data_IF_973354126347
#
_entry.id   IF_973354126347
#
_cell.length_a   1.000
_cell.length_b   1.000
_cell.length_c   1.000
_cell.angle_alpha   90.00
_cell.angle_beta   90.00
_cell.angle_gamma   90.00
#
_symmetry.space_group_name_H-M   'P 1'
#
loop_
_entity.id
_entity.type
_entity.pdbx_description
1 polymer ?
#
# COMPACT_ATOMS: atom_id res chain seq x y z
N UNK A 1 21.46 24.15 14.30
CA UNK A 1 21.95 23.12 13.60
C UNK A 1 20.97 22.27 12.66
N UNK A 2 20.19 21.83 12.86
CA UNK A 2 19.10 20.78 12.60
C UNK A 2 17.71 21.21 11.66
N UNK A 3 17.71 23.05 12.07
CA UNK A 3 16.64 23.52 12.08
C UNK A 3 14.93 23.03 12.09
N UNK A 4 13.91 24.62 12.26
CA UNK A 4 12.77 24.30 13.03
C UNK A 4 11.46 23.92 11.98
N UNK A 5 10.55 22.92 11.74
CA UNK A 5 10.44 22.60 12.88
C UNK A 5 11.29 21.24 13.35
N UNK A 6 11.15 20.82 14.73
CA UNK A 6 11.66 19.59 14.75
C UNK A 6 11.23 18.56 15.44
N UNK A 7 11.15 17.26 15.47
CA UNK A 7 10.33 16.07 15.97
C UNK A 7 11.26 15.65 16.82
N UNK A 8 10.26 15.33 18.14
CA UNK A 8 11.12 14.99 19.23
C UNK A 8 10.57 13.33 19.29
N UNK A 9 11.87 12.49 19.60
CA UNK A 9 11.31 11.37 19.41
C UNK A 9 11.96 10.28 20.38
N UNK A 10 11.32 9.68 21.41
CA UNK A 10 11.70 7.84 22.57
C UNK A 10 12.43 7.46 21.66
N UNK A 11 13.96 7.36 21.84
CA UNK A 11 14.54 6.07 21.25
C UNK A 11 14.07 4.77 22.00
N UNK A 12 13.37 4.10 22.71
CA UNK A 12 12.94 2.67 22.51
C UNK A 12 11.51 2.85 22.38
N UNK A 13 11.11 3.81 21.81
CA UNK A 13 9.60 4.10 21.73
C UNK A 13 9.10 3.61 20.62
N UNK A 14 7.79 3.03 20.53
CA UNK A 14 6.98 2.43 19.33
C UNK A 14 5.52 2.60 19.48
N UNK A 15 5.11 2.81 18.42
CA UNK A 15 3.22 3.44 18.04
C UNK A 15 3.10 4.36 18.50
N UNK A 16 3.70 5.80 18.08
CA UNK A 16 2.71 6.39 18.73
C UNK A 16 3.48 7.63 20.09
N UNK A 17 3.89 6.71 20.91
CA UNK A 17 4.43 7.10 21.87
C UNK A 17 5.56 7.87 22.20
N UNK A 18 5.82 8.76 22.95
CA UNK A 18 7.27 9.52 22.95
C UNK A 18 7.37 10.67 22.22
N UNK A 19 6.25 11.06 21.28
CA UNK A 19 7.18 11.92 19.79
C UNK A 19 6.03 12.98 19.95
N UNK A 20 6.67 14.22 20.10
CA UNK A 20 6.29 15.34 19.87
C UNK A 20 7.03 16.55 18.65
N UNK A 21 6.53 17.59 18.31
CA UNK A 21 6.62 18.16 17.65
C UNK A 21 7.04 19.98 18.65
N UNK A 22 8.07 20.27 18.39
CA UNK A 22 8.83 21.85 18.67
C UNK A 22 8.86 22.53 17.40
N UNK A 23 8.28 23.35 17.23
CA UNK A 23 8.35 24.34 16.18
C UNK A 23 9.00 25.35 15.92
N UNK A 24 9.56 25.76 17.38
CA UNK A 24 10.80 26.82 17.32
C UNK A 24 11.59 26.71 18.67
N UNK A 25 12.37 27.17 18.80
CA UNK A 25 13.79 27.39 20.00
C UNK A 25 12.78 26.78 21.57
N UNK A 26 11.73 28.02 21.31
CA UNK A 26 11.09 28.27 23.12
C UNK A 26 10.09 26.32 23.20
N UNK A 27 9.68 26.02 22.01
CA UNK A 27 8.60 24.84 22.31
C UNK A 27 9.87 23.99 22.68
N UNK A 28 10.73 23.29 22.60
CA UNK A 28 12.32 22.30 22.32
C UNK A 28 12.16 21.75 23.43
N UNK A 29 12.58 22.53 25.08
CA UNK A 29 12.88 22.35 26.15
C UNK A 29 11.49 21.27 26.88
N UNK A 30 10.28 22.07 26.96
CA UNK A 30 8.82 21.71 26.90
C UNK A 30 8.30 20.28 25.95
N UNK A 31 8.99 20.36 25.11
CA UNK A 31 8.53 18.74 24.05
C UNK A 31 9.24 17.55 24.24
N UNK A 32 10.86 18.31 24.79
CA UNK A 32 11.91 17.13 25.02
C UNK A 32 11.31 16.13 26.47
N UNK A 33 11.14 17.35 27.65
CA UNK A 33 10.87 17.05 28.82
C UNK A 33 9.29 16.44 28.70
N UNK A 34 8.11 16.31 28.25
CA UNK A 34 7.36 16.08 28.09
C UNK A 34 7.38 14.54 27.62
N UNK A 35 7.93 14.51 26.13
CA UNK A 35 8.00 13.44 25.59
C UNK A 35 9.07 12.22 26.69
N UNK A 36 10.13 12.55 26.99
CA UNK A 36 11.01 11.76 27.53
C UNK A 36 10.30 11.51 29.39
N UNK A 37 9.57 11.85 29.87
CA UNK A 37 8.41 11.32 30.96
C UNK A 37 7.41 10.76 30.11
N UNK A 38 7.04 11.01 29.14
CA UNK A 38 6.24 9.71 28.42
C UNK A 38 6.82 8.56 27.96
N UNK A 39 8.34 8.42 27.65
CA UNK A 39 8.98 7.35 27.36
C UNK A 39 9.07 6.69 28.66
N UNK A 40 10.02 7.62 29.72
CA UNK A 40 10.30 6.88 30.63
C UNK A 40 8.77 6.41 31.45
N UNK A 41 7.66 6.43 31.64
CA UNK A 41 5.87 6.05 32.10
C UNK A 41 6.54 4.95 31.07
N UNK A 42 6.20 4.94 29.89
CA UNK A 42 6.20 3.34 29.27
C UNK A 42 6.72 2.56 28.65
N UNK A 43 8.16 2.96 28.76
CA UNK A 43 9.21 2.05 28.75
C UNK A 43 10.20 1.83 29.10
N UNK A 44 10.34 2.88 30.39
CA UNK A 44 11.48 2.79 31.30
C UNK A 44 12.49 3.66 31.49
N UNK A 45 12.56 4.04 29.82
CA UNK A 45 13.40 4.81 28.90
C UNK A 45 13.10 6.18 29.02
N UNK A 46 13.89 6.98 29.48
CA UNK A 46 13.62 8.61 29.28
C UNK A 46 14.50 9.00 27.56
N UNK A 47 15.77 8.28 27.34
CA UNK A 47 16.73 8.61 26.00
C UNK A 47 15.10 9.48 24.98
N UNK A 48 15.60 10.76 24.92
CA UNK A 48 14.85 10.95 23.44
C UNK A 48 15.99 11.77 22.41
N UNK A 49 15.69 11.52 20.89
CA UNK A 49 16.03 12.15 19.82
C UNK A 49 15.94 13.29 19.36
N UNK A 50 16.37 13.72 18.50
CA UNK A 50 15.57 15.06 17.48
C UNK A 50 16.07 14.96 16.22
N UNK A 51 14.70 14.79 15.05
CA UNK A 51 14.96 14.62 14.08
C UNK A 51 14.38 16.20 13.60
N UNK A 52 14.50 16.45 12.06
CA UNK A 52 14.28 17.54 11.20
C UNK A 52 12.73 17.11 11.15
N UNK A 53 11.79 17.99 11.07
CA UNK A 53 10.36 17.29 10.85
C UNK A 53 10.26 18.11 9.34
N UNK A 54 9.95 16.59 8.77
CA UNK A 54 10.09 16.87 6.85
C UNK A 54 8.30 17.97 6.85
N UNK A 55 7.99 18.46 6.02
CA UNK A 55 6.83 18.95 5.58
C UNK A 55 6.23 18.57 4.69
N UNK A 56 5.10 17.83 4.71
CA UNK A 56 4.49 16.94 3.18
C UNK A 56 5.60 16.02 3.13
N UNK A 57 6.39 14.95 3.86
CA UNK A 57 6.92 14.29 3.20
C UNK A 57 6.21 13.58 2.16
N UNK A 58 6.91 12.35 1.24
CA UNK A 58 6.40 11.69 0.57
C UNK A 58 7.55 10.38 1.24
N UNK A 59 6.23 9.35 1.17
CA UNK A 59 6.84 7.92 1.62
C UNK A 59 7.44 7.55 0.13
N UNK A 60 8.49 7.29 -0.18
CA UNK A 60 9.57 6.27 -1.22
C UNK A 60 10.20 5.28 -0.96
N UNK A 61 9.68 4.75 -1.66
CA UNK A 61 10.86 3.08 -1.09
C UNK A 61 11.47 2.20 -2.42
N UNK A 62 12.66 1.87 -2.29
CA UNK A 62 13.32 0.73 -3.07
C UNK A 62 13.50 -0.78 -2.90
N UNK A 63 12.65 -1.11 -4.14
CA UNK A 63 12.88 -2.77 -3.88
C UNK A 63 14.49 -3.12 -3.77
N UNK A 64 15.14 -3.99 -3.63
CA UNK A 64 16.07 -4.72 -3.48
C UNK A 64 16.10 -6.50 -3.80
N UNK A 65 16.81 -6.69 -4.50
CA UNK A 65 17.28 -8.27 -4.50
C UNK A 65 18.74 -8.27 -4.71
N UNK A 66 19.12 -9.40 -3.49
CA UNK A 66 20.61 -9.64 -3.55
C UNK A 66 20.84 -10.94 -3.57
N UNK A 67 21.40 -11.90 -4.14
CA UNK A 67 22.04 -13.27 -4.01
C UNK A 67 23.32 -13.38 -3.14
N UNK A 68 23.51 -15.06 -2.95
CA UNK A 68 24.87 -15.31 -2.40
C UNK A 68 26.26 -15.77 -2.77
N UNK A 69 26.07 -15.16 -4.10
CA UNK A 69 26.97 -14.66 -5.15
C UNK A 69 27.86 -13.04 -5.11
N UNK A 70 26.75 -12.35 -4.73
CA UNK A 70 27.37 -10.98 -4.49
C UNK A 70 26.91 -10.04 -5.27
N UNK A 71 25.74 -10.54 -6.13
CA UNK A 71 24.78 -9.97 -7.02
C UNK A 71 23.86 -9.20 -6.33
N UNK A 72 23.58 -8.00 -6.61
CA UNK A 72 22.44 -7.16 -6.03
C UNK A 72 21.97 -5.89 -6.85
N UNK A 73 20.56 -5.74 -7.00
CA UNK A 73 20.13 -5.22 -7.92
C UNK A 73 18.85 -4.68 -7.48
N UNK A 74 18.31 -3.21 -7.67
CA UNK A 74 17.48 -2.71 -7.31
C UNK A 74 16.37 -3.02 -8.16
N UNK A 75 14.63 -2.88 -8.02
CA UNK A 75 13.68 -3.16 -9.05
C UNK A 75 12.88 -1.96 -9.04
N UNK A 76 13.43 -0.40 -8.80
CA UNK A 76 12.87 1.04 -9.05
C UNK A 76 12.26 1.26 -7.99
N UNK A 77 11.34 2.14 -7.84
CA UNK A 77 10.54 2.37 -6.38
C UNK A 77 9.18 2.55 -6.29
N UNK A 78 8.75 2.75 -4.93
CA UNK A 78 7.24 2.16 -4.67
C UNK A 78 7.00 3.93 -3.97
N UNK A 79 5.67 4.66 -4.76
CA UNK A 79 5.51 5.54 -3.49
C UNK A 79 4.01 5.00 -2.88
N UNK A 80 4.95 5.69 -1.86
CA UNK A 80 3.99 4.70 -0.04
C UNK A 80 3.30 5.33 0.56
N UNK A 81 3.17 7.03 -0.04
CA UNK A 81 2.63 8.16 0.45
C UNK A 81 1.39 8.29 0.98
N UNK A 82 0.31 7.28 0.52
CA UNK A 82 -0.94 7.62 0.81
C UNK A 82 -1.00 6.55 2.39
N UNK A 83 -1.28 7.30 3.79
CA UNK A 83 -1.11 6.10 4.64
C UNK A 83 -2.10 6.83 5.65
N UNK A 84 -2.83 6.00 6.61
CA UNK A 84 -4.29 6.23 7.54
C UNK A 84 -2.77 5.64 9.01
N UNK A 85 -2.96 6.40 10.13
CA UNK A 85 -2.30 6.40 11.17
C UNK A 85 -0.88 5.41 11.17
N UNK A 86 -0.04 5.90 9.62
CA UNK A 86 1.17 5.40 9.80
C UNK A 86 1.56 3.68 9.04
N UNK A 87 -0.12 3.06 8.15
CA UNK A 87 -0.32 2.55 7.62
C UNK A 87 -0.78 2.60 6.64
N UNK A 88 0.32 1.98 5.26
CA UNK A 88 -0.11 2.04 4.17
C UNK A 88 -1.28 1.71 3.66
N UNK A 89 -2.37 2.44 2.71
CA UNK A 89 -3.17 2.31 2.29
C UNK A 89 -3.89 1.69 0.86
N UNK A 90 -2.67 2.94 -0.27
CA UNK A 90 -2.67 2.97 -1.35
C UNK A 90 -1.12 3.09 -1.58
N UNK A 91 -0.60 2.38 -2.23
CA UNK A 91 0.86 2.53 -3.10
C UNK A 91 1.03 2.40 -4.61
N UNK A 92 1.87 2.91 -5.19
CA UNK A 92 1.78 2.51 -6.96
C UNK A 92 3.53 2.89 -6.93
N UNK A 93 3.50 2.06 -8.22
CA UNK A 93 5.19 1.93 -9.03
C UNK A 93 4.89 2.50 -10.65
N UNK A 94 5.36 3.24 -11.02
CA UNK A 94 6.56 3.51 -10.32
C UNK A 94 5.88 4.96 -9.63
N UNK A 95 6.90 5.88 -9.26
CA UNK A 95 6.63 6.27 -8.43
C UNK A 95 5.63 8.35 -8.98
N UNK A 96 4.72 8.91 -8.63
CA UNK A 96 4.04 9.73 -9.53
C UNK A 96 5.19 10.64 -9.90
N UNK A 97 5.86 11.31 -8.75
CA UNK A 97 6.74 12.10 -9.22
C UNK A 97 7.58 11.91 -10.63
N UNK A 98 7.54 10.78 -10.92
CA UNK A 98 8.51 10.57 -12.43
C UNK A 98 9.25 11.21 -12.58
N UNK A 99 10.53 11.37 -11.53
CA UNK A 99 12.16 12.26 -11.83
C UNK A 99 12.77 10.97 -11.80
N UNK A 100 13.90 10.64 -12.88
CA UNK A 100 14.36 9.68 -13.22
C UNK A 100 15.71 9.72 -12.58
N UNK A 101 16.32 11.00 -12.02
CA UNK A 101 17.80 11.75 -11.26
C UNK A 101 17.01 11.09 -9.93
N UNK A 102 16.01 11.47 -9.47
CA UNK A 102 15.29 11.38 -8.31
C UNK A 102 15.72 9.75 -7.65
N UNK A 103 15.44 9.01 -8.86
CA UNK A 103 15.10 7.61 -8.83
C UNK A 103 16.64 6.58 -8.87
N UNK A 104 17.44 7.41 -9.90
CA UNK A 104 18.42 6.60 -10.15
C UNK A 104 19.48 7.07 -8.16
N UNK A 105 19.47 8.27 -7.72
CA UNK A 105 20.09 8.31 -6.20
C UNK A 105 19.40 7.59 -5.31
N UNK A 106 18.12 7.15 -5.28
CA UNK A 106 17.33 6.56 -4.34
C UNK A 106 17.95 5.24 -4.33
N UNK A 107 18.08 4.89 -6.01
CA UNK A 107 18.52 3.15 -6.10
C UNK A 107 20.03 3.03 -5.67
N UNK A 108 20.63 3.88 -5.95
CA UNK A 108 22.12 3.63 -5.72
C UNK A 108 22.23 4.15 -4.23
N UNK A 109 22.05 4.37 -3.70
CA UNK A 109 22.07 5.05 -2.05
C UNK A 109 21.12 3.19 -1.55
N UNK A 110 20.38 3.09 -1.84
CA UNK A 110 19.61 1.54 -1.32
C UNK A 110 20.29 0.58 -1.94
N UNK A 111 21.58 0.72 -2.79
CA UNK A 111 22.22 -0.79 -3.38
C UNK A 111 23.38 -0.05 -2.08
N UNK A 112 23.93 0.90 -1.67
CA UNK A 112 24.89 1.00 -1.04
C UNK A 112 24.86 0.69 0.63
N UNK A 113 23.67 1.00 0.78
CA UNK A 113 23.09 0.64 2.44
C UNK A 113 22.94 -1.21 2.14
N UNK A 114 22.56 -2.01 1.23
CA UNK A 114 22.40 -3.33 0.95
C UNK A 114 24.11 -4.14 0.83
N UNK A 115 24.84 -3.28 0.41
CA UNK A 115 26.12 -3.92 -0.41
C UNK A 115 26.77 -3.60 1.11
N UNK A 116 26.65 -2.78 1.81
CA UNK A 116 27.86 -2.25 3.01
C UNK A 116 27.21 -3.63 4.18
N UNK A 117 26.08 -4.08 4.45
CA UNK A 117 25.47 -5.08 4.91
C UNK A 117 25.37 -6.37 4.79
N UNK A 118 25.98 -6.94 3.57
CA UNK A 118 26.32 -7.72 2.44
C UNK A 118 24.99 -8.69 2.31
N UNK A 119 24.18 -7.69 2.64
CA UNK A 119 22.33 -7.90 2.19
C UNK A 119 21.67 -9.38 1.02
N UNK A 120 21.32 -10.23 1.16
CA UNK A 120 20.48 -11.17 0.39
C UNK A 120 19.25 -11.17 0.67
N UNK A 121 18.87 -11.65 -0.57
CA UNK A 121 16.85 -11.84 -0.79
C UNK A 121 16.24 -10.98 -1.05
N UNK A 122 14.98 -11.00 -0.75
CA UNK A 122 14.09 -9.61 -0.78
C UNK A 122 14.19 -8.71 -0.14
N UNK A 123 14.52 -7.38 -0.16
CA UNK A 123 14.61 -6.10 1.36
C UNK A 123 13.90 -4.98 0.35
N UNK A 124 13.65 -4.19 1.45
CA UNK A 124 12.85 -2.70 0.71
C UNK A 124 14.19 -1.69 1.69
N UNK A 125 14.49 -0.72 0.75
CA UNK A 125 14.57 0.48 1.60
C UNK A 125 13.61 1.50 1.30
N UNK A 126 13.67 2.10 2.77
CA UNK A 126 12.49 3.15 2.52
C UNK A 126 13.53 4.54 3.11
N UNK A 127 12.34 5.80 1.97
CA UNK A 127 13.21 7.29 2.53
C UNK A 127 11.67 8.10 2.54
N UNK A 128 12.59 9.27 3.16
CA UNK A 128 11.21 10.35 3.18
C UNK A 128 11.49 11.12 2.15
N UNK A 129 11.23 11.68 0.95
CA UNK A 129 11.24 12.74 -0.12
C UNK A 129 10.34 14.14 0.53
N UNK A 130 10.98 15.47 0.51
CA UNK A 130 10.40 16.33 0.48
C UNK A 130 9.45 16.73 -0.58
N UNK A 131 8.35 16.56 -0.59
CA UNK A 131 7.85 17.35 -1.92
C UNK A 131 7.80 18.97 -2.87
N UNK A 132 8.04 19.57 -1.80
CA UNK A 132 9.00 21.13 -2.32
C UNK A 132 10.81 20.88 -2.35
N UNK A 133 10.93 19.78 -2.19
CA UNK A 133 12.91 19.42 -2.74
C UNK A 133 13.08 18.31 -2.64
N UNK A 134 12.50 17.62 -4.01
CA UNK A 134 12.85 16.37 -4.67
C UNK A 134 14.64 16.39 -4.86
N UNK A 135 15.20 17.39 -4.60
CA UNK A 135 16.68 17.11 -4.37
C UNK A 135 17.08 16.69 -3.01
N UNK A 136 16.19 16.45 -2.14
CA UNK A 136 16.85 15.99 -0.34
C UNK A 136 15.33 14.71 -0.16
N UNK A 137 16.45 13.65 -0.28
CA UNK A 137 16.02 12.18 0.51
C UNK A 137 16.62 11.91 1.58
N UNK A 138 15.83 11.31 3.09
CA UNK A 138 16.37 11.05 4.08
C UNK A 138 15.92 9.71 4.17
N UNK A 139 17.04 8.87 4.24
CA UNK A 139 16.73 7.40 4.88
C UNK A 139 15.84 7.23 6.08
N UNK A 140 15.14 6.50 5.98
CA UNK A 140 13.69 6.27 7.37
C UNK A 140 14.59 4.55 7.73
N UNK A 141 14.17 3.48 6.97
CA UNK A 141 14.06 2.43 7.76
C UNK A 141 14.64 1.33 6.64
N UNK A 142 14.76 -0.15 6.92
CA UNK A 142 15.28 -0.97 5.89
C UNK A 142 14.48 -2.24 6.53
N UNK A 143 13.35 -2.52 5.34
CA UNK A 143 12.42 -3.58 5.89
C UNK A 143 13.12 -5.05 5.23
N UNK A 144 13.96 -5.74 5.94
CA UNK A 144 14.67 -6.90 5.66
C UNK A 144 13.48 -7.97 5.47
N UNK A 145 12.91 -8.06 4.86
CA UNK A 145 11.86 -9.29 4.33
C UNK A 145 10.88 -8.37 2.80
N UNK A 146 10.12 -9.65 2.53
CA UNK A 146 9.18 -9.00 1.29
C UNK A 146 7.84 -7.98 1.74
N UNK A 147 7.94 -6.88 1.45
CA UNK A 147 6.55 -6.04 1.88
C UNK A 147 5.28 -6.22 0.94
N UNK A 148 4.23 -5.78 1.41
CA UNK A 148 2.58 -6.10 1.04
C UNK A 148 2.56 -5.89 -0.48
N UNK A 149 2.69 -4.48 -0.63
CA UNK A 149 3.15 -3.92 -2.09
C UNK A 149 4.02 -4.20 -3.10
N UNK A 150 4.51 -5.25 -2.91
CA UNK A 150 5.68 -6.08 -3.58
C UNK A 150 4.72 -5.69 -5.02
N UNK A 151 3.64 -6.42 -5.02
CA UNK A 151 2.40 -7.02 -6.43
C UNK A 151 3.15 -5.49 -7.67
N UNK A 152 2.85 -3.96 -7.33
CA UNK A 152 3.11 -3.08 -8.14
C UNK A 152 4.32 -3.43 -8.96
N UNK A 153 5.52 -3.42 -7.76
CA UNK A 153 6.79 -4.01 -8.53
C UNK A 153 6.66 -5.25 -9.27
N UNK A 154 5.94 -5.91 -9.19
CA UNK A 154 6.23 -7.28 -10.03
C UNK A 154 5.46 -6.93 -11.53
N UNK A 155 4.64 -6.37 -10.94
CA UNK A 155 3.00 -5.72 -12.41
C UNK A 155 4.39 -4.88 -13.28
N UNK A 156 5.36 -4.33 -12.91
CA UNK A 156 6.11 -3.13 -14.00
C UNK A 156 7.27 -3.29 -13.93
N UNK A 157 7.81 -4.71 -13.45
CA UNK A 157 9.36 -4.94 -14.02
C UNK A 157 8.86 -6.26 -14.56
N UNK A 158 7.89 -6.89 -14.54
CA UNK A 158 7.95 -8.66 -14.93
C UNK A 158 8.72 -9.50 -14.19
N UNK A 159 9.21 -8.88 -12.75
CA UNK A 159 10.17 -9.66 -11.91
C UNK A 159 9.11 -10.62 -10.95
N UNK A 160 9.18 -11.88 -11.05
CA UNK A 160 7.99 -12.43 -9.79
C UNK A 160 9.55 -12.73 -8.42
N UNK A 161 9.26 -11.70 -7.48
CA UNK A 161 9.96 -11.60 -6.30
C UNK A 161 9.97 -12.85 -5.42
N UNK A 162 8.94 -13.40 -5.36
CA UNK A 162 8.63 -14.13 -3.99
C UNK A 162 9.65 -15.54 -4.76
N UNK A 163 9.22 -15.81 -6.27
CA UNK A 163 10.31 -16.99 -6.82
C UNK A 163 11.99 -16.27 -6.98
N UNK A 164 11.89 -15.30 -7.19
CA UNK A 164 13.81 -15.24 -6.59
C UNK A 164 14.08 -15.22 -5.66
N UNK A 165 13.15 -15.18 -4.17
CA UNK A 165 13.61 -15.49 -2.90
C UNK A 165 13.68 -16.75 -2.87
N UNK A 166 12.53 -17.28 -3.12
CA UNK A 166 13.07 -19.34 -2.73
C UNK A 166 14.40 -19.53 -3.97
N UNK A 167 14.28 -18.68 -5.16
CA UNK A 167 15.83 -19.04 -5.87
C UNK A 167 17.08 -19.00 -5.16
N UNK A 168 17.22 -17.51 -4.72
CA UNK A 168 17.95 -17.23 -4.02
C UNK A 168 18.29 -18.02 -2.71
N UNK A 169 17.29 -18.17 -2.35
CA UNK A 169 17.34 -19.35 -0.85
C UNK A 169 18.28 -20.97 -0.93
N UNK A 170 17.62 -21.40 -2.88
CA UNK A 170 18.10 -22.55 -2.95
C UNK A 170 19.51 -22.50 -3.37
N UNK A 171 20.29 -21.45 -3.07
CA UNK A 171 21.58 -20.93 -3.56
C UNK A 171 21.63 -20.86 -5.30
N UNK A 172 20.73 -20.40 -5.87
CA UNK A 172 20.97 -19.78 -7.22
C UNK A 172 21.60 -18.39 -7.65
N UNK A 173 22.45 -17.97 -8.25
CA UNK A 173 22.23 -16.72 -8.99
C UNK A 173 20.77 -15.88 -9.29
N UNK A 174 20.82 -14.70 -9.09
CA UNK A 174 19.97 -13.44 -9.92
C UNK A 174 19.47 -13.79 -11.00
N UNK A 175 17.90 -14.29 -11.52
CA UNK A 175 17.48 -14.29 -12.88
C UNK A 175 18.47 -13.10 -13.94
N UNK A 176 18.18 -11.73 -13.79
CA UNK A 176 18.89 -11.10 -14.30
C UNK A 176 19.82 -9.64 -13.40
N UNK A 177 20.36 -8.92 -14.50
CA UNK A 177 21.16 -7.68 -14.49
C UNK A 177 20.59 -6.89 -13.76
N UNK A 178 21.24 -5.58 -13.50
CA UNK A 178 20.80 -3.90 -13.30
C UNK A 178 19.81 -3.27 -14.63
N UNK A 179 21.16 -3.70 -16.00
CA UNK A 179 20.58 -3.11 -16.86
C UNK A 179 19.61 -3.66 -17.69
N UNK A 180 18.84 -5.20 -16.84
CA UNK A 180 17.54 -5.89 -17.54
C UNK A 180 16.30 -5.28 -16.80
N UNK A 181 16.46 -4.55 -15.72
CA UNK A 181 15.43 -3.90 -15.22
C UNK A 181 14.84 -2.85 -16.38
N UNK A 182 13.32 -2.81 -15.98
CA UNK A 182 12.71 -1.98 -16.91
C UNK A 182 11.47 -1.67 -16.23
N UNK A 183 11.26 -0.13 -15.80
CA UNK A 183 9.57 -0.14 -15.82
C UNK A 183 8.69 -0.09 -16.75
N UNK A 184 8.10 -0.54 -16.64
CA UNK A 184 6.73 -0.33 -17.99
C UNK A 184 5.18 -0.25 -17.56
N UNK A 185 4.96 0.83 -18.05
CA UNK A 185 3.80 1.18 -17.84
C UNK A 185 3.29 1.58 -16.40
N UNK A 186 2.28 1.57 -15.37
CA UNK A 186 2.12 1.58 -14.13
C UNK A 186 0.81 0.84 -13.44
N UNK A 187 1.41 0.36 -12.41
CA UNK A 187 0.43 0.04 -11.28
C UNK A 187 -0.09 0.36 -9.85
N UNK A 188 -0.72 0.25 -9.19
CA UNK A 188 -1.46 0.75 -8.31
C UNK A 188 -1.80 -0.12 -7.40
N UNK A 189 -1.84 -0.72 -5.82
CA UNK A 189 -2.43 -1.30 -5.17
C UNK A 189 -3.46 -0.81 -3.83
N UNK A 190 -4.66 -1.60 -3.61
CA UNK A 190 -5.23 -1.05 -2.85
C UNK A 190 -5.61 -2.19 -1.85
N UNK A 191 -5.61 -1.64 -0.68
CA UNK A 191 -5.56 -2.00 0.49
C UNK A 191 -7.18 -2.71 0.99
N UNK A 192 -7.55 -3.66 0.67
CA UNK A 192 -8.79 -3.87 0.80
C UNK A 192 -9.07 -4.70 2.19
N UNK A 193 -9.44 -3.71 3.26
CA UNK A 193 -9.71 -4.34 4.69
C UNK A 193 -11.00 -4.47 5.14
N UNK A 194 -11.40 -5.30 6.08
CA UNK A 194 -12.51 -5.68 6.79
C UNK A 194 -12.96 -4.86 7.97
N UNK A 195 -13.39 -2.94 7.25
CA UNK A 195 -13.07 -2.20 8.26
C UNK A 195 -13.81 -1.39 7.78
N UNK A 196 -15.37 -0.55 8.55
CA UNK A 196 -16.22 0.28 8.16
C UNK A 196 -15.59 1.76 8.41
N UNK A 197 -15.27 2.21 6.96
CA UNK A 197 -15.02 3.84 6.92
C UNK A 197 -16.04 4.93 7.64
N UNK A 198 -16.94 4.48 7.33
CA UNK A 198 -18.32 5.33 7.69
C UNK A 198 -18.26 5.49 9.63
N UNK A 199 -17.40 4.70 10.29
CA UNK A 199 -17.78 4.65 12.04
C UNK A 199 -16.39 4.44 12.32
N UNK A 200 -15.32 4.88 11.77
CA UNK A 200 -14.04 5.55 12.05
C UNK A 200 -13.55 4.38 11.28
N UNK A 201 -12.86 3.43 10.93
CA UNK A 201 -13.00 2.33 10.38
C UNK A 201 -12.79 0.80 11.43
N UNK A 202 -13.53 0.97 12.14
CA UNK A 202 -13.90 0.05 13.45
C UNK A 202 -13.61 -1.75 11.95
N UNK A 203 -12.68 -2.57 12.45
CA UNK A 203 -12.58 -3.96 12.53
C UNK A 203 -14.14 -4.40 12.15
N UNK A 204 -14.00 -5.18 11.18
CA UNK A 204 -15.39 -5.64 11.16
C UNK A 204 -15.29 -7.24 10.98
N UNK A 205 -15.20 -7.97 11.79
CA UNK A 205 -15.29 -9.49 11.93
C UNK A 205 -16.95 -10.16 11.61
N UNK A 206 -16.78 -10.96 10.66
CA UNK A 206 -18.00 -11.30 10.40
C UNK A 206 -18.15 -12.53 9.59
N UNK A 207 -19.06 -13.00 8.78
CA UNK A 207 -19.27 -13.89 7.68
C UNK A 207 -19.30 -13.69 6.18
N UNK A 208 -18.62 -13.90 5.70
CA UNK A 208 -18.74 -13.01 4.07
C UNK A 208 -19.93 -13.59 3.50
N UNK A 209 -21.23 -13.21 3.36
CA UNK A 209 -22.34 -13.92 2.57
C UNK A 209 -22.17 -14.00 1.54
N UNK A 210 -21.64 -13.24 0.28
CA UNK A 210 -21.39 -12.78 -0.78
C UNK A 210 -20.12 -12.50 -1.36
N UNK A 211 -19.38 -12.89 -2.83
CA UNK A 211 -18.12 -12.01 -3.02
C UNK A 211 -18.67 -12.17 -4.61
N UNK A 212 -18.18 -11.24 -4.72
CA UNK A 212 -18.11 -10.93 -6.45
C UNK A 212 -16.78 -10.14 -6.84
N UNK A 213 -15.29 -10.87 -6.70
CA UNK A 213 -13.93 -10.78 -6.95
C UNK A 213 -14.13 -9.88 -8.50
N UNK A 214 -13.62 -8.62 -8.45
CA UNK A 214 -13.08 -7.89 -9.94
C UNK A 214 -11.44 -8.85 -10.21
N UNK A 215 -11.91 -8.49 -11.95
CA UNK A 215 -11.24 -9.73 -12.97
C UNK A 215 -10.95 -8.44 -13.86
N UNK A 216 -10.19 -9.12 -15.24
CA UNK A 216 -10.25 -8.72 -16.40
C UNK A 216 -8.40 -8.19 -16.81
N UNK A 217 -8.43 -7.67 -18.08
CA UNK A 217 -6.71 -7.51 -18.00
C UNK A 217 -6.31 -6.17 -17.32
N UNK A 218 -4.72 -6.29 -17.18
CA UNK A 218 -4.59 -5.84 -15.99
C UNK A 218 -4.48 -5.51 -14.67
N UNK A 219 -5.69 -6.87 -14.11
CA UNK A 219 -5.98 -6.59 -12.68
C UNK A 219 -5.73 -7.87 -12.06
N UNK A 220 -5.04 -7.72 -10.70
CA UNK A 220 -4.19 -8.79 -10.22
C UNK A 220 -5.18 -8.64 -8.46
N UNK A 221 -5.79 -9.70 -8.36
CA UNK A 221 -6.27 -9.73 -6.96
C UNK A 221 -5.96 -10.78 -6.12
N UNK A 222 -4.76 -10.49 -5.26
CA UNK A 222 -4.51 -11.34 -3.89
C UNK A 222 -5.34 -11.62 -3.05
N UNK A 223 -6.11 -12.02 -2.71
CA UNK A 223 -7.29 -12.50 -2.29
C UNK A 223 -7.40 -13.88 -0.91
N UNK A 224 -7.85 -14.04 0.07
CA UNK A 224 -7.83 -15.57 0.67
C UNK A 224 -9.33 -15.38 0.89
N UNK A 225 -10.54 -14.36 0.02
CA UNK A 225 -12.00 -14.34 0.84
C UNK A 225 -12.55 -15.57 -0.20
N UNK A 226 -13.51 -16.22 0.26
CA UNK A 226 -14.48 -17.02 -0.43
C UNK A 226 -15.97 -17.22 0.75
N UNK A 227 -16.93 -16.87 -0.26
CA UNK A 227 -18.27 -17.13 0.09
C UNK A 227 -18.34 -18.27 1.64
N UNK A 228 -18.91 -17.79 2.44
CA UNK A 228 -18.61 -18.29 4.10
C UNK A 228 -17.16 -18.35 4.75
N UNK A 229 -16.42 -17.55 4.60
CA UNK A 229 -15.21 -17.26 5.34
C UNK A 229 -15.56 -16.51 6.35
N UNK A 230 -15.09 -16.98 7.53
CA UNK A 230 -14.93 -15.86 8.50
C UNK A 230 -14.04 -15.54 9.37
N UNK A 231 -14.26 -13.66 8.85
CA UNK A 231 -12.88 -13.02 9.50
C UNK A 231 -13.20 -13.21 10.72
N UNK A 232 -11.42 -13.64 11.38
CA UNK A 232 -11.32 -13.37 12.63
C UNK A 232 -11.23 -11.72 13.06
N UNK A 233 -11.29 -11.78 14.93
CA UNK A 233 -11.04 -10.56 15.46
C UNK A 233 -9.60 -10.23 15.78
N UNK A 234 -8.90 -11.55 15.61
CA UNK A 234 -6.99 -11.93 16.25
C UNK A 234 -6.13 -11.47 15.49
N UNK A 235 -6.86 -11.07 14.24
CA UNK A 235 -5.43 -11.11 12.77
C UNK A 235 -6.02 -9.23 12.61
N UNK A 236 -4.67 -9.07 11.57
CA UNK A 236 -5.50 -7.55 10.48
C UNK A 236 -6.21 -8.07 10.09
N UNK A 237 -6.85 -7.01 9.79
CA UNK A 237 -8.16 -7.06 9.01
C UNK A 237 -8.13 -6.84 6.94
N UNK A 238 -6.97 -6.80 6.95
CA UNK A 238 -6.74 -6.98 5.75
C UNK A 238 -7.18 -8.70 4.78
N UNK A 239 -7.84 -8.36 4.02
CA UNK A 239 -8.80 -9.53 3.85
C UNK A 239 -8.50 -9.28 1.94
N UNK A 240 -8.10 -8.30 1.12
CA UNK A 240 -7.69 -8.69 0.04
C UNK A 240 -6.80 -7.49 -0.50
N UNK A 241 -5.43 -8.04 -1.19
CA UNK A 241 -5.07 -6.77 -1.90
C UNK A 241 -5.20 -6.53 -3.62
N UNK A 242 -5.78 -5.38 -4.30
CA UNK A 242 -6.49 -5.17 -5.28
C UNK A 242 -5.43 -4.86 -6.27
N UNK A 243 -4.56 -5.20 -7.28
CA UNK A 243 -4.10 -4.48 -8.33
C UNK A 243 -4.22 -3.83 -9.33
N UNK A 244 -3.80 -2.93 -10.16
CA UNK A 244 -4.47 -2.15 -11.04
C UNK A 244 -3.41 -2.30 -11.89
N UNK A 245 -2.64 -2.66 -13.44
CA UNK A 245 -1.71 -2.41 -14.19
C UNK A 245 -2.39 -1.43 -15.39
N UNK A 246 -1.79 -0.73 -16.14
CA UNK A 246 -2.21 0.38 -17.61
C UNK A 246 -0.75 0.59 -18.07
N UNK A 247 -1.03 0.69 -19.34
CA UNK A 247 0.38 1.35 -19.38
C UNK A 247 0.91 2.80 -19.78
N UNK A 248 -0.54 3.41 -18.68
CA UNK A 248 0.23 4.76 -17.66
C UNK A 248 -0.64 4.72 -16.65
N UNK A 249 -0.11 5.71 -15.79
CA UNK A 249 -0.74 5.74 -14.35
C UNK A 249 -2.41 6.21 -14.64
N UNK A 250 -2.72 7.03 -15.50
CA UNK A 250 -3.94 7.34 -15.72
C UNK A 250 -5.28 5.83 -15.87
N UNK A 251 -4.50 5.04 -16.79
CA UNK A 251 -4.80 3.62 -17.57
C UNK A 251 -5.15 2.96 -16.02
N UNK A 252 -3.83 2.84 -14.83
CA UNK A 252 -4.30 1.85 -14.46
C UNK A 252 -5.15 2.57 -12.60
N UNK A 253 -5.29 4.00 -12.63
CA UNK A 253 -6.25 4.71 -12.49
C UNK A 253 -7.58 4.32 -12.43
N UNK A 254 -7.95 4.10 -13.96
CA UNK A 254 -9.26 3.80 -14.54
C UNK A 254 -9.76 2.32 -14.34
N UNK A 255 -8.51 1.23 -14.60
CA UNK A 255 -8.63 0.11 -14.43
C UNK A 255 -9.06 0.05 -13.01
N UNK A 256 -8.17 0.49 -11.60
CA UNK A 256 -8.96 0.04 -10.59
C UNK A 256 -9.96 0.80 -10.07
N UNK A 257 -10.57 1.92 -10.77
CA UNK A 257 -11.88 2.53 -10.34
C UNK A 257 -13.14 1.63 -11.43
N UNK A 258 -12.91 1.10 -12.02
CA UNK A 258 -14.03 -0.40 -12.66
C UNK A 258 -13.63 -1.48 -11.48
N UNK A 259 -12.56 -2.03 -11.18
CA UNK A 259 -12.25 -2.78 -10.39
C UNK A 259 -12.92 -2.62 -8.76
N UNK A 260 -12.70 -2.00 -8.55
CA UNK A 260 -13.13 -1.17 -7.08
C UNK A 260 -15.15 -0.94 -7.13
N UNK A 261 -15.49 -0.95 -8.70
CA UNK A 261 -16.88 -0.44 -8.83
C UNK A 261 -17.22 -2.09 -8.90
N UNK A 262 -16.70 -3.33 -9.16
CA UNK A 262 -17.21 -4.45 -9.22
C UNK A 262 -16.69 -5.26 -8.12
N UNK A 263 -16.18 -4.93 -7.60
CA UNK A 263 -15.91 -5.29 -6.57
C UNK A 263 -17.03 -5.97 -5.19
N UNK A 264 -17.92 -6.79 -4.94
CA UNK A 264 -18.53 -6.81 -3.67
C UNK A 264 -18.46 -8.11 -2.59
N UNK A 265 -18.34 -7.94 -1.48
CA UNK A 265 -18.38 -8.26 -0.38
C UNK A 265 -19.43 -8.32 0.30
N UNK A 266 -19.92 -9.45 0.55
CA UNK A 266 -21.20 -9.18 1.23
C UNK A 266 -21.31 -9.80 2.42
N UNK A 267 -21.77 -8.91 3.91
CA UNK A 267 -21.96 -9.76 5.12
C UNK A 267 -20.98 -8.87 5.97
N UNK A 268 -19.78 -8.11 5.77
CA UNK A 268 -18.85 -7.51 6.19
C UNK A 268 -19.09 -5.50 5.70
N UNK A 269 -18.65 -4.82 6.79
CA UNK A 269 -18.32 -3.69 5.51
C UNK A 269 -16.80 -4.11 5.37
N UNK A 270 -16.14 -3.07 4.59
CA UNK A 270 -15.04 -3.12 3.42
C UNK A 270 -14.55 -1.49 3.37
N UNK A 271 -13.80 -1.61 2.97
CA UNK A 271 -12.69 -0.33 2.58
C UNK A 271 -12.93 0.25 0.94
N UNK A 272 -13.72 -0.56 0.51
CA UNK A 272 -13.57 -0.76 -1.45
C UNK A 272 -14.39 0.37 -1.83
N UNK A 273 -15.34 1.04 -1.07
CA UNK A 273 -16.08 2.42 -0.79
C UNK A 273 -15.13 3.42 -0.94
N UNK A 274 -14.37 3.68 0.22
CA UNK A 274 -13.60 4.65 0.33
C UNK A 274 -12.36 4.45 -0.18
N UNK A 275 -12.00 3.48 -0.61
CA UNK A 275 -10.67 3.42 -1.71
C UNK A 275 -10.98 3.94 -3.20
N UNK A 276 -12.29 4.03 -3.81
CA UNK A 276 -12.94 4.37 -5.03
C UNK A 276 -12.52 5.76 -4.51
N UNK A 277 -13.68 6.27 -3.29
CA UNK A 277 -13.26 7.64 -3.55
C UNK A 277 -12.29 8.36 -3.48
N UNK A 278 -10.67 7.59 -3.30
CA UNK A 278 -9.23 8.06 -2.49
C UNK A 278 -9.02 8.34 -4.10
N UNK A 279 -9.65 6.77 -4.52
CA UNK A 279 -8.95 7.37 -6.45
C UNK A 279 -9.34 8.17 -7.44
N UNK A 280 -10.49 8.53 -7.06
CA UNK A 280 -11.38 9.84 -7.86
C UNK A 280 -10.70 11.08 -7.57
N UNK A 281 -9.77 11.29 -6.14
CA UNK A 281 -9.32 12.43 -5.89
C UNK A 281 -8.61 13.06 -6.78
N UNK A 282 -8.53 14.24 -6.94
CA UNK A 282 -8.12 15.25 -7.83
C UNK A 282 -6.45 15.64 -7.65
N UNK A 283 -6.30 14.81 -6.51
CA UNK A 283 -4.90 15.51 -5.87
C UNK A 283 -4.18 14.25 -5.73
N UNK A 284 -4.92 12.85 -5.74
CA UNK A 284 -4.49 11.74 -5.84
C UNK A 284 -4.16 11.51 -7.37
N UNK A 285 -5.53 11.74 -7.93
CA UNK A 285 -5.10 11.60 -10.16
C UNK A 285 -3.93 12.56 -10.50
N UNK A 286 -3.27 13.87 -9.87
CA UNK A 286 -2.69 14.69 -10.14
C UNK A 286 -1.16 14.59 -9.58
N UNK A 287 -1.50 13.34 -8.93
CA UNK A 287 -0.24 12.61 -8.30
C UNK A 287 0.59 14.21 -7.08
N UNK A 288 -0.25 14.64 -6.62
CA UNK A 288 -0.26 15.64 -5.26
C UNK A 288 0.00 14.73 -3.79
N UNK A 289 0.83 13.89 -3.70
CA UNK A 289 0.95 12.81 -2.25
C UNK A 289 1.61 13.07 -1.55
N UNK A 290 1.45 13.47 -0.38
CA UNK A 290 2.17 13.17 1.27
C UNK A 290 1.32 11.93 2.09
N UNK A 291 2.46 12.05 2.94
CA UNK A 291 2.14 11.71 4.40
C UNK A 291 0.96 11.95 5.37
N UNK A 292 0.14 12.81 4.47
CA UNK A 292 -0.93 13.43 5.54
C UNK A 292 -1.85 13.74 4.64
N UNK A 293 -1.58 13.12 3.48
CA UNK A 293 -2.61 13.36 2.04
C UNK A 293 -4.73 13.05 2.30
N UNK A 294 -4.62 12.02 3.80
CA UNK A 294 -6.05 11.43 4.28
C UNK A 294 -6.43 12.55 5.01
N UNK A 295 -5.64 13.10 6.42
CA UNK A 295 -5.86 13.79 7.38
C UNK A 295 -6.58 15.21 6.16
N UNK A 296 -5.44 15.91 5.91
CA UNK A 296 -5.90 16.98 4.84
C UNK A 296 -6.93 17.05 4.18
N UNK A 297 -7.39 15.68 3.66
CA UNK A 297 -8.93 15.84 2.43
C UNK A 297 -10.12 15.62 3.34
N UNK A 298 -9.71 14.75 4.41
CA UNK A 298 -11.14 14.24 4.99
C UNK A 298 -11.63 13.52 4.80
N UNK A 299 -11.13 12.76 3.88
CA UNK A 299 -11.62 11.60 2.66
C UNK A 299 -13.18 10.36 3.56
N UNK A 300 -13.13 10.92 5.21
CA UNK A 300 -13.35 9.91 6.08
C UNK A 300 -14.82 10.54 6.52
N UNK A 301 -14.57 12.05 6.79
CA UNK A 301 -15.94 12.88 6.99
C UNK A 301 -16.99 13.45 6.13
N UNK A 302 -18.19 12.53 5.86
CA UNK A 302 -19.26 13.30 4.87
C UNK A 302 -20.21 12.12 4.96
N UNK A 303 -21.16 12.81 5.80
CA UNK A 303 -22.52 12.67 5.95
C UNK A 303 -22.70 11.77 4.63
N UNK A 304 -24.32 10.31 5.13
CA UNK A 304 -24.76 9.89 4.49
C UNK A 304 -25.72 10.52 3.59
N UNK A 305 -25.56 11.28 2.81
CA UNK A 305 -26.67 12.10 2.20
C UNK A 305 -27.99 11.47 1.54
N UNK A 306 -29.06 11.90 2.47
CA UNK A 306 -30.31 11.17 2.22
C UNK A 306 -30.64 10.69 0.69
N UNK A 307 -30.09 10.73 -0.33
CA UNK A 307 -30.45 10.41 -1.42
C UNK A 307 -29.45 9.38 -1.70
N UNK A 308 -28.21 8.47 -1.14
CA UNK A 308 -28.08 7.51 -1.31
C UNK A 308 -28.83 6.38 -1.08
N UNK A 309 -29.72 6.22 -0.37
CA UNK A 309 -31.03 5.54 0.22
C UNK A 309 -31.96 5.23 -0.79
N UNK A 310 -32.00 6.69 -1.68
CA UNK A 310 -33.31 6.53 -2.65
C UNK A 310 -33.24 5.49 -3.67
N UNK A 311 -32.19 4.80 -4.27
CA UNK A 311 -31.95 4.03 -5.38
C UNK A 311 -32.15 2.85 -4.64
N UNK A 312 -31.48 2.43 -3.32
CA UNK A 312 -31.61 1.47 -2.28
C UNK A 312 -32.94 0.99 -1.74
N UNK A 313 -33.58 1.98 -1.50
CA UNK A 313 -35.23 1.95 -1.30
C UNK A 313 -35.75 1.69 -2.24
N UNK A 314 -35.74 2.41 -3.65
CA UNK A 314 -36.32 2.22 -4.59
C UNK A 314 -36.06 0.68 -5.56
N UNK A 315 -34.57 -0.40 -4.90
CA UNK A 315 -34.85 -1.15 -5.63
C UNK A 315 -35.04 -2.30 -4.94
N UNK A 316 -35.22 -1.60 -3.35
CA UNK A 316 -35.58 -3.13 -2.38
C UNK A 316 -37.18 -3.35 -2.67
N UNK A 317 -37.96 -1.88 -2.72
CA UNK A 317 -39.22 -1.50 -3.03
C UNK A 317 -39.81 -2.09 -4.29
N UNK A 318 -38.87 -1.78 -5.59
CA UNK A 318 -39.13 -2.79 -6.91
C UNK A 318 -39.00 -3.95 -6.66
N UNK A 319 -38.20 -4.69 -5.95
CA UNK A 319 -37.63 -6.10 -5.38
C UNK A 319 -38.74 -6.89 -4.75
N UNK A 320 -39.51 -6.28 -3.58
CA UNK A 320 -40.54 -6.47 -2.79
C UNK A 320 -42.07 -6.01 -3.70
N UNK A 321 -42.27 -4.88 -4.51
CA UNK A 321 -43.62 -5.35 -5.38
C UNK A 321 -43.57 -6.30 -6.47
N UNK A 322 -42.74 -6.49 -6.97
CA UNK A 322 -42.61 -7.36 -8.34
C UNK A 322 -42.32 -9.01 -8.18
N UNK A 323 -42.13 -8.75 -6.74
CA UNK A 323 -42.04 -10.41 -6.12
C UNK A 323 -42.10 -11.80 -7.14
N UNK A 324 -41.42 -11.42 -7.97
CA UNK A 324 -40.62 -13.35 -8.50
C UNK A 324 -40.48 -14.22 -7.42
N UNK A 325 -40.60 -15.40 -7.52
CA UNK A 325 -40.38 -16.18 -6.69
C UNK A 325 -39.16 -16.40 -6.93
N UNK A 326 -38.15 -16.85 -5.64
CA UNK A 326 -36.98 -17.25 -6.22
C UNK A 326 -36.67 -17.79 -7.05
N UNK A 327 -35.96 -17.49 -7.98
CA UNK A 327 -35.54 -18.03 -9.08
C UNK A 327 -33.88 -19.08 -8.61
N UNK A 328 -34.62 -19.96 -8.84
CA UNK A 328 -33.65 -21.42 -8.37
C UNK A 328 -32.55 -21.33 -9.00
N UNK A 329 -31.49 -20.70 -7.85
CA UNK A 329 -30.04 -20.18 -8.19
C UNK A 329 -29.50 -22.14 -8.49
N UNK A 330 -29.61 -22.34 -9.58
CA UNK A 330 -28.95 -23.50 -10.37
C UNK A 330 -27.67 -22.88 -9.55
N UNK A 331 -26.68 -23.42 -9.01
CA UNK A 331 -25.27 -23.31 -8.98
C UNK A 331 -24.97 -23.83 -10.42
N UNK A 332 -24.78 -22.79 -10.94
CA UNK A 332 -23.61 -22.56 -12.27
C UNK A 332 -22.18 -22.57 -11.96
N UNK A 333 -21.70 -23.92 -12.05
CA UNK A 333 -20.50 -23.70 -11.91
C UNK A 333 -19.83 -22.47 -12.18
N UNK A 334 -18.85 -21.36 -11.56
CA UNK A 334 -18.51 -20.36 -12.01
C UNK A 334 -16.93 -21.22 -12.86
N UNK A 335 -17.38 -21.48 -13.99
CA UNK A 335 -16.09 -22.13 -15.36
C UNK A 335 -15.75 -20.50 -15.79
N UNK A 336 -15.41 -20.01 -14.79
CA UNK A 336 -14.86 -18.49 -15.20
C UNK A 336 -13.91 -18.76 -16.54
N UNK A 337 -14.16 -18.62 -17.52
CA UNK A 337 -13.26 -19.13 -18.93
C UNK A 337 -12.02 -18.43 -18.81
N UNK A 338 -11.60 -17.27 -18.17
CA UNK A 338 -10.62 -16.54 -17.62
C UNK A 338 -9.47 -17.15 -16.93
N UNK A 339 -9.85 -17.80 -15.87
CA UNK A 339 -9.16 -18.66 -14.81
C UNK A 339 -9.00 -20.02 -16.04
N UNK A 340 -9.88 -20.59 -16.19
CA UNK A 340 -9.60 -21.65 -17.44
C UNK A 340 -8.70 -21.53 -18.36
N UNK A 341 -8.83 -20.39 -19.32
CA UNK A 341 -7.61 -20.06 -20.33
C UNK A 341 -6.32 -19.51 -19.43
N UNK A 342 -6.09 -19.29 -18.80
CA UNK A 342 -4.96 -18.59 -17.85
C UNK A 342 -3.74 -20.22 -17.48
N UNK A 343 -4.80 -21.54 -17.43
CA UNK A 343 -3.50 -22.36 -17.44
C UNK A 343 -2.94 -23.06 -18.62
N UNK A 344 -2.34 -22.52 -19.82
CA UNK A 344 -1.47 -23.24 -20.59
C UNK A 344 0.02 -24.10 -19.85
N UNK A 345 -0.20 -25.47 -19.86
CA UNK A 345 0.81 -26.29 -19.67
C UNK A 345 1.72 -24.98 -21.33
N UNK A 346 3.14 -24.78 -20.90
CA UNK A 346 4.12 -24.96 -21.71
C UNK A 346 4.74 -24.18 -21.31
N UNK A 347 6.43 -24.60 -20.40
CA UNK A 347 7.49 -24.43 -21.23
C UNK A 347 8.09 -22.62 -20.53
N UNK A 348 9.46 -22.71 -19.71
CA UNK A 348 10.23 -21.75 -19.47
C UNK A 348 10.53 -21.25 -21.11
N UNK A 349 10.31 -20.00 -20.71
CA UNK A 349 11.37 -18.83 -21.85
C UNK A 349 12.25 -17.92 -20.89
N UNK A 350 13.67 -18.62 -20.50
CA UNK A 350 14.69 -17.87 -20.40
C UNK A 350 14.62 -16.57 -21.03
N UNK A 351 15.05 -15.13 -21.48
CA UNK A 351 15.58 -14.29 -21.50
C UNK A 351 15.72 -13.74 -20.40
#
# INVERSE_FOLDING_TARGET
>A
KLGFPLFVKADAGGGGKGMRIARSPEELLASMESAAQEAQAAFGDPAVYLERQLQRPRHIEIQLLGDHHGNLVHLGERECSVQRRHQKIVEECPSPVNDEDLRERLGQAALAIARNVGYYSAGTVEFLVESNDLKSFYFLEMNTRLQVEHPVTEMVTNVDIVCEQIRIAAGQKLSGRQEDVRLRGAAIECRIYAEDPANNFLPSPGTVTELAEPAGPGIRNDSALYCGYQIPVHYDPLVSKLIAYGNSRDEAIQRMLRALGEYRVGGIPTTVSFLRRLISHPDFRNGRLHTGFLEEHRLFDEEITENAFIPLAGAALEHLLNGKKPREIRSQRNDNRWKLTSRPNFYWRKW
#
